data_IF_998532204681
#
_entry.id   IF_998532204681
#
_cell.length_a   1.000
_cell.length_b   1.000
_cell.length_c   1.000
_cell.angle_alpha   90.00
_cell.angle_beta   90.00
_cell.angle_gamma   90.00
#
_symmetry.space_group_name_H-M   'P 1'
#
loop_
_entity.id
_entity.type
_entity.pdbx_description
1 polymer ?
#
# COMPACT_ATOMS: atom_id res chain seq x y z
N UNK A 1 9.74 19.62 9.05
CA UNK A 1 9.95 20.18 10.32
C UNK A 1 10.93 19.69 10.70
N UNK A 2 11.20 20.87 11.89
CA UNK A 2 12.84 20.60 13.09
C UNK A 2 12.62 20.97 14.49
N UNK A 3 12.36 19.93 14.86
CA UNK A 3 12.23 19.97 16.53
C UNK A 3 13.55 21.04 17.23
N UNK A 4 13.47 21.71 18.45
CA UNK A 4 14.47 22.12 19.11
C UNK A 4 15.27 20.94 19.96
N UNK A 5 16.01 21.01 20.25
CA UNK A 5 16.86 20.08 21.22
C UNK A 5 16.22 19.97 22.39
N UNK A 6 14.97 20.30 22.84
CA UNK A 6 14.60 19.97 24.40
C UNK A 6 12.96 19.68 24.05
N UNK A 7 12.50 19.68 23.14
CA UNK A 7 11.46 19.33 22.34
C UNK A 7 12.19 17.71 22.12
N UNK A 8 12.66 17.75 21.10
CA UNK A 8 13.10 16.50 20.67
C UNK A 8 13.78 15.69 22.06
N UNK A 9 14.34 15.88 23.30
CA UNK A 9 14.86 14.84 24.15
C UNK A 9 13.12 14.81 25.49
N UNK A 10 12.36 15.53 25.30
CA UNK A 10 10.99 15.28 26.08
C UNK A 10 10.35 14.34 25.25
N UNK A 11 10.14 14.48 23.89
CA UNK A 11 9.74 13.33 23.36
C UNK A 11 10.16 12.09 23.10
N UNK A 12 11.57 11.80 22.93
CA UNK A 12 12.43 10.95 23.12
C UNK A 12 12.17 10.06 24.56
N UNK A 13 12.43 10.58 25.34
CA UNK A 13 12.07 10.64 27.00
C UNK A 13 10.51 9.91 26.70
N UNK A 14 9.86 10.55 26.08
CA UNK A 14 8.61 10.27 26.83
C UNK A 14 7.47 8.87 25.66
N UNK A 15 8.48 8.65 24.85
CA UNK A 15 8.55 7.45 23.59
C UNK A 15 9.19 6.16 24.23
N UNK A 16 10.11 6.39 24.67
CA UNK A 16 11.32 5.32 25.44
C UNK A 16 10.83 4.75 26.71
N UNK A 17 9.50 5.61 27.34
CA UNK A 17 9.07 5.02 28.66
C UNK A 17 8.26 3.45 28.32
N UNK A 18 8.26 2.86 29.24
CA UNK A 18 7.82 1.17 29.42
C UNK A 18 6.59 1.18 28.97
N UNK A 19 5.64 2.15 28.91
CA UNK A 19 4.24 2.35 28.09
C UNK A 19 4.55 3.67 27.22
N UNK A 20 5.12 3.33 25.77
CA UNK A 20 5.26 4.95 25.49
C UNK A 20 4.46 5.99 25.31
N UNK A 21 4.44 6.68 25.56
CA UNK A 21 3.18 8.24 25.63
C UNK A 21 3.47 9.17 24.22
N UNK A 22 2.53 8.77 23.40
CA UNK A 22 2.54 9.28 22.41
C UNK A 22 1.97 10.51 21.97
N UNK A 23 2.74 12.06 21.68
CA UNK A 23 2.15 13.13 21.50
C UNK A 23 0.79 13.45 21.40
N UNK A 24 -0.03 12.92 20.45
CA UNK A 24 -1.14 12.55 20.14
C UNK A 24 -2.17 11.25 21.42
N UNK A 25 -1.66 11.05 22.15
CA UNK A 25 -1.99 9.96 23.06
C UNK A 25 -2.29 8.85 22.71
N UNK A 26 -2.34 8.25 21.46
CA UNK A 26 -2.36 6.99 20.79
C UNK A 26 -2.20 6.10 21.12
N UNK A 27 -2.32 4.73 20.93
CA UNK A 27 -1.93 3.72 21.37
C UNK A 27 -0.78 2.86 20.05
N UNK A 28 0.51 1.86 20.49
CA UNK A 28 1.13 1.99 20.19
C UNK A 28 1.26 1.40 18.69
N UNK A 29 -0.37 0.29 18.56
CA UNK A 29 -0.46 -0.02 17.39
C UNK A 29 -1.92 0.81 16.97
N UNK A 30 -2.26 1.65 17.03
CA UNK A 30 -3.53 2.66 16.25
C UNK A 30 -2.71 3.31 15.28
N UNK A 31 -3.21 3.14 14.18
CA UNK A 31 -3.12 4.53 13.04
C UNK A 31 -4.05 5.36 13.57
N UNK A 32 -3.41 6.57 12.27
CA UNK A 32 -4.02 8.55 12.57
C UNK A 32 -5.18 7.76 11.75
N UNK A 33 -6.23 8.66 11.97
CA UNK A 33 -7.33 8.88 11.29
C UNK A 33 -7.07 8.93 9.75
N UNK A 34 -7.82 8.28 8.60
CA UNK A 34 -7.65 8.24 7.41
C UNK A 34 -9.50 8.45 6.54
N UNK A 35 -9.50 9.11 5.60
CA UNK A 35 -10.78 9.62 4.86
C UNK A 35 -10.14 8.33 3.52
N UNK A 36 -11.01 7.61 2.92
CA UNK A 36 -10.75 7.03 1.93
C UNK A 36 -11.86 7.20 1.20
N UNK A 37 -11.47 7.54 -0.57
CA UNK A 37 -12.50 7.49 -1.96
C UNK A 37 -11.82 6.13 -2.84
N UNK A 38 -12.95 5.48 -3.41
CA UNK A 38 -12.89 4.56 -4.13
C UNK A 38 -12.99 5.20 -5.55
N UNK A 39 -12.95 4.49 -6.56
CA UNK A 39 -13.50 4.37 -7.84
C UNK A 39 -14.39 5.20 -8.39
N UNK A 40 -13.21 6.61 -7.97
CA UNK A 40 -13.24 8.35 -8.13
C UNK A 40 -13.02 8.96 -9.70
N UNK A 41 -11.95 7.70 -10.39
CA UNK A 41 -11.58 8.17 -12.22
C UNK A 41 -12.43 6.97 -12.90
N UNK A 42 -13.10 7.71 -13.55
CA UNK A 42 -14.12 6.72 -14.54
C UNK A 42 -13.21 6.25 -15.67
N UNK A 43 -11.95 7.01 -16.19
CA UNK A 43 -11.26 6.39 -17.42
C UNK A 43 -9.80 5.60 -16.47
N UNK A 44 -9.88 5.18 -15.77
CA UNK A 44 -8.97 4.20 -15.16
C UNK A 44 -9.95 2.60 -14.77
N UNK A 45 -9.37 1.73 -15.01
CA UNK A 45 -10.03 0.33 -14.32
C UNK A 45 -9.96 0.55 -12.83
N UNK A 46 -8.88 0.66 -11.74
CA UNK A 46 -9.77 1.15 -10.66
C UNK A 46 -9.03 2.43 -10.46
N UNK A 47 -9.17 3.06 -9.03
CA UNK A 47 -9.03 4.08 -8.64
C UNK A 47 -9.35 4.47 -7.09
N UNK A 48 -8.19 4.78 -6.47
CA UNK A 48 -8.07 5.01 -4.81
C UNK A 48 -7.50 6.58 -4.69
N UNK A 49 -8.10 6.96 -3.27
CA UNK A 49 -7.73 8.16 -2.88
C UNK A 49 -7.86 7.74 -1.42
N UNK A 50 -6.89 8.24 -0.72
CA UNK A 50 -6.67 8.33 0.69
C UNK A 50 -5.91 9.61 0.79
N UNK A 51 -6.92 10.05 2.25
CA UNK A 51 -6.54 11.55 3.02
C UNK A 51 -6.08 11.01 4.23
N UNK A 52 -5.11 11.79 5.17
CA UNK A 52 -4.77 11.63 6.43
C UNK A 52 -5.64 12.77 7.02
N UNK A 53 -5.31 12.82 8.54
CA UNK A 53 -5.64 14.09 9.12
C UNK A 53 -4.19 15.23 9.13
N UNK A 54 -3.39 14.98 9.12
CA UNK A 54 -2.27 16.18 8.93
C UNK A 54 -1.84 16.40 7.66
N UNK A 55 -2.85 15.89 6.48
CA UNK A 55 -2.84 16.56 5.26
C UNK A 55 -2.07 15.61 4.29
N UNK A 56 -1.70 14.78 4.37
CA UNK A 56 -0.53 13.52 3.57
C UNK A 56 -2.11 13.40 2.46
N UNK A 57 -1.66 12.88 1.30
CA UNK A 57 -2.65 12.98 0.40
C UNK A 57 -2.09 11.59 -0.43
N UNK A 58 -2.28 10.83 -1.38
CA UNK A 58 -2.19 9.79 -2.39
C UNK A 58 -3.60 9.66 -2.82
N UNK A 59 -3.27 9.34 -4.59
CA UNK A 59 -4.18 9.00 -4.88
C UNK A 59 -3.51 7.56 -6.56
N UNK A 60 -4.15 7.10 -6.17
CA UNK A 60 -3.67 5.44 -7.32
C UNK A 60 -4.85 5.56 -7.89
N UNK A 61 -4.34 4.93 -9.31
CA UNK A 61 -4.93 4.63 -11.20
C UNK A 61 -4.53 3.60 -11.47
N UNK A 62 -5.03 2.38 -11.35
CA UNK A 62 -4.64 1.39 -11.98
C UNK A 62 -5.47 1.19 -13.48
N UNK A 63 -4.34 0.73 -14.29
CA UNK A 63 -5.18 0.45 -15.92
C UNK A 63 -4.57 -0.85 -16.07
N UNK A 64 -5.19 -1.59 -16.83
CA UNK A 64 -5.20 -2.65 -17.68
C UNK A 64 -4.72 -2.56 -19.13
N UNK A 65 -4.10 -3.79 -19.65
CA UNK A 65 -3.68 -4.02 -20.29
C UNK A 65 -3.42 -5.48 -21.40
N UNK A 66 -3.73 -5.81 -22.43
CA UNK A 66 -3.59 -7.46 -22.71
C UNK A 66 -2.21 -7.57 -23.31
N UNK A 67 -1.82 -8.44 -22.86
CA UNK A 67 -0.41 -8.40 -23.62
C UNK A 67 -0.21 -10.36 -23.73
N UNK A 68 0.30 -10.86 -24.28
CA UNK A 68 0.92 -11.84 -24.46
C UNK A 68 1.97 -12.70 -23.61
N UNK A 69 1.65 -13.67 -22.84
CA UNK A 69 2.30 -13.96 -21.90
C UNK A 69 3.77 -14.18 -21.67
N UNK A 70 4.50 -14.79 -23.29
CA UNK A 70 5.48 -14.86 -23.54
C UNK A 70 6.55 -14.18 -23.81
N UNK A 71 5.81 -13.04 -24.31
CA UNK A 71 6.42 -11.29 -24.04
C UNK A 71 7.02 -10.58 -23.10
N UNK A 72 5.83 -10.95 -22.25
CA UNK A 72 6.45 -9.86 -21.26
C UNK A 72 6.58 -11.10 -19.65
N UNK A 73 7.53 -10.72 -19.00
CA UNK A 73 8.26 -11.22 -17.84
C UNK A 73 7.00 -10.19 -16.54
N UNK A 74 7.02 -9.09 -16.82
CA UNK A 74 6.26 -7.93 -15.80
C UNK A 74 5.36 -7.66 -16.24
N UNK A 75 4.38 -8.41 -15.48
CA UNK A 75 2.58 -8.28 -15.46
C UNK A 75 2.26 -7.32 -14.69
N UNK A 76 3.08 -6.30 -13.21
CA UNK A 76 2.74 -5.63 -12.64
C UNK A 76 3.56 -4.12 -13.16
N UNK A 77 3.52 -3.40 -13.39
CA UNK A 77 4.09 -2.05 -13.63
C UNK A 77 3.98 -0.71 -12.33
N UNK A 78 4.59 -0.61 -11.28
CA UNK A 78 4.52 0.77 -10.60
C UNK A 78 5.10 1.74 -10.88
N UNK A 79 4.35 3.24 -11.60
CA UNK A 79 5.08 4.13 -11.09
C UNK A 79 4.58 5.13 -10.28
N UNK A 80 5.45 6.13 -9.62
CA UNK A 80 5.37 6.61 -8.38
C UNK A 80 5.81 7.93 -8.81
N UNK A 81 5.23 9.28 -8.76
CA UNK A 81 5.02 10.69 -8.81
C UNK A 81 4.86 11.13 -7.08
N UNK A 82 6.23 12.08 -6.66
CA UNK A 82 5.99 12.46 -5.58
C UNK A 82 6.04 14.01 -5.72
N UNK A 83 5.02 14.25 -5.28
CA UNK A 83 4.74 16.33 -5.63
C UNK A 83 5.78 16.65 -4.77
N UNK A 84 7.06 17.59 -5.36
CA UNK A 84 7.89 18.60 -5.07
C UNK A 84 9.28 17.56 -5.21
N UNK A 85 9.03 16.23 -5.48
CA UNK A 85 10.44 16.09 -5.83
C UNK A 85 10.58 15.74 -7.01
N UNK A 86 11.86 14.96 -7.36
CA UNK A 86 12.70 14.51 -8.97
C UNK A 86 11.68 13.46 -9.51
N UNK A 87 12.00 12.60 -10.30
CA UNK A 87 11.44 11.12 -10.42
C UNK A 87 12.91 10.32 -10.36
N UNK A 88 14.18 10.94 -10.68
CA UNK A 88 15.22 10.37 -10.69
C UNK A 88 15.68 9.99 -9.03
N UNK A 89 15.03 10.77 -7.69
CA UNK A 89 15.46 11.13 -6.65
C UNK A 89 15.24 9.59 -6.04
N UNK A 90 16.67 9.41 -5.01
CA UNK A 90 16.78 8.61 -4.28
C UNK A 90 15.33 7.82 -3.44
N UNK A 91 15.01 9.10 -3.28
CA UNK A 91 13.43 8.99 -2.27
C UNK A 91 12.58 8.18 -3.13
N UNK A 92 12.02 8.51 -4.36
CA UNK A 92 11.43 8.30 -5.55
C UNK A 92 11.39 7.04 -5.83
N UNK A 93 12.75 6.68 -5.86
CA UNK A 93 13.07 5.20 -6.75
C UNK A 93 13.18 4.40 -5.63
N UNK A 94 13.42 4.33 -4.47
CA UNK A 94 13.01 3.50 -3.70
C UNK A 94 11.85 3.20 -3.00
N UNK A 95 10.74 4.10 -3.16
CA UNK A 95 9.09 3.76 -2.83
C UNK A 95 8.89 2.91 -4.25
N UNK A 96 9.49 3.36 -5.31
CA UNK A 96 9.18 2.36 -6.69
C UNK A 96 9.44 1.02 -6.55
N UNK A 97 10.69 0.92 -6.02
CA UNK A 97 11.16 -0.38 -6.01
C UNK A 97 10.35 -1.07 -5.00
N UNK A 98 10.67 -0.72 -4.09
CA UNK A 98 9.83 -1.53 -2.38
C UNK A 98 8.21 -1.82 -2.83
N UNK A 99 7.63 -0.97 -3.75
CA UNK A 99 6.00 -1.02 -4.16
C UNK A 99 6.50 -2.29 -5.20
N UNK A 100 6.91 -2.29 -6.42
CA UNK A 100 7.29 -3.36 -6.89
C UNK A 100 7.84 -4.10 -6.40
N UNK A 101 8.35 -4.41 -5.63
CA UNK A 101 9.16 -5.54 -5.32
C UNK A 101 7.57 -6.43 -4.57
N UNK A 102 7.44 -5.67 -3.75
CA UNK A 102 5.96 -5.88 -2.93
C UNK A 102 5.03 -6.64 -4.26
N UNK A 103 4.89 -6.16 -4.86
CA UNK A 103 3.55 -6.80 -5.51
C UNK A 103 4.19 -7.89 -6.88
N UNK A 104 5.36 -7.48 -7.23
CA UNK A 104 6.04 -8.90 -8.11
C UNK A 104 6.14 -10.25 -7.21
N UNK A 105 6.52 -10.14 -6.28
CA UNK A 105 6.58 -11.25 -5.60
C UNK A 105 5.30 -11.77 -5.15
N UNK A 106 4.49 -11.25 -4.00
CA UNK A 106 3.31 -11.86 -3.37
C UNK A 106 1.89 -11.29 -4.03
N UNK A 107 1.89 -10.53 -5.28
CA UNK A 107 0.56 -10.90 -5.98
C UNK A 107 -0.17 -12.10 -6.89
N UNK A 108 -1.29 -12.61 -6.81
CA UNK A 108 -1.60 -13.74 -6.96
C UNK A 108 -2.22 -13.47 -8.74
N UNK A 109 -1.18 -13.81 -9.57
CA UNK A 109 -1.07 -13.33 -10.59
C UNK A 109 -2.04 -14.68 -11.41
N UNK A 110 -2.47 -15.29 -11.41
CA UNK A 110 -3.45 -16.45 -11.56
C UNK A 110 -4.83 -15.34 -11.50
N UNK A 111 -5.18 -14.11 -10.84
CA UNK A 111 -6.26 -13.17 -11.41
C UNK A 111 -6.23 -12.27 -12.56
N UNK A 112 -5.13 -12.42 -12.88
CA UNK A 112 -5.22 -11.49 -14.76
C UNK A 112 -4.85 -12.55 -15.85
N UNK A 113 -4.45 -14.01 -15.47
CA UNK A 113 -5.01 -14.81 -17.05
C UNK A 113 -6.57 -14.77 -17.44
N UNK A 114 -6.03 -14.59 -18.36
CA UNK A 114 -7.60 -14.66 -20.21
C UNK A 114 -7.58 -16.05 -20.07
N UNK A 115 -6.35 -15.97 -20.67
CA UNK A 115 -6.49 -17.68 -21.77
C UNK A 115 -5.18 -18.09 -21.42
N UNK A 116 -4.66 -18.97 -22.24
CA UNK A 116 -2.87 -19.89 -21.90
C UNK A 116 -2.46 -18.90 -22.62
N UNK A 117 -2.44 -18.25 -23.62
CA UNK A 117 -1.58 -17.32 -24.60
C UNK A 117 -1.94 -15.78 -23.56
N UNK A 118 -2.90 -15.20 -23.12
CA UNK A 118 -3.10 -13.86 -23.29
C UNK A 118 -3.24 -13.94 -21.68
N UNK A 119 -2.91 -12.48 -20.54
CA UNK A 119 -2.67 -12.13 -19.30
C UNK A 119 -3.08 -10.58 -19.84
N UNK A 120 -3.98 -9.96 -18.56
CA UNK A 120 -3.70 -8.46 -18.38
C UNK A 120 -2.13 -8.37 -18.17
N UNK A 121 -1.81 -7.13 -18.31
CA UNK A 121 -0.67 -6.67 -17.37
C UNK A 121 -1.28 -5.08 -17.13
N UNK A 122 -0.79 -5.18 -15.23
CA UNK A 122 -1.41 -3.65 -15.25
C UNK A 122 -0.17 -2.85 -14.62
N UNK A 123 -1.08 -1.41 -14.67
CA UNK A 123 -0.04 -0.51 -14.60
C UNK A 123 -0.64 0.47 -13.51
N UNK A 124 0.12 0.73 -12.65
CA UNK A 124 -0.14 0.86 -11.31
C UNK A 124 0.22 2.49 -11.15
N UNK A 125 -0.22 3.21 -11.07
CA UNK A 125 0.22 4.76 -10.96
C UNK A 125 -0.10 5.45 -10.19
N UNK A 126 1.04 5.58 -9.02
CA UNK A 126 0.69 6.32 -7.60
C UNK A 126 1.47 7.86 -7.96
N UNK A 127 0.20 8.82 -7.23
CA UNK A 127 0.46 10.54 -6.82
C UNK A 127 0.55 10.13 -5.62
N UNK A 128 1.84 10.88 -4.93
CA UNK A 128 1.43 11.38 -3.95
C UNK A 128 1.40 12.93 -3.64
N UNK A 129 0.42 13.60 -3.27
CA UNK A 129 0.14 15.12 -3.46
C UNK A 129 0.68 15.64 -2.33
N UNK A 130 0.92 15.23 -1.29
CA UNK A 130 1.68 15.63 0.03
C UNK A 130 1.69 14.35 0.92
N UNK A 131 2.99 15.26 1.50
CA UNK A 131 3.30 13.99 2.85
C UNK A 131 3.79 14.99 3.53
N UNK A 132 3.65 14.13 4.85
CA UNK A 132 4.35 14.83 6.33
C UNK A 132 5.54 13.79 6.92
N UNK A 133 5.28 12.07 6.93
CA UNK A 133 5.78 11.12 7.36
C UNK A 133 5.78 10.52 6.34
N UNK A 134 7.19 9.51 6.26
CA UNK A 134 7.37 8.60 5.17
C UNK A 134 5.89 7.73 4.50
N UNK A 135 5.86 8.01 3.76
CA UNK A 135 4.76 7.83 2.76
C UNK A 135 4.37 6.25 2.22
N UNK A 136 5.32 5.07 2.59
CA UNK A 136 4.78 4.24 1.63
C UNK A 136 3.74 3.29 2.74
N UNK A 137 3.59 3.74 3.74
CA UNK A 137 2.34 2.55 4.08
C UNK A 137 0.76 3.64 3.89
N UNK A 138 0.99 4.97 3.47
CA UNK A 138 -0.45 5.69 2.76
C UNK A 138 0.02 4.98 1.69
N UNK A 139 0.72 4.89 0.65
CA UNK A 139 0.84 4.53 -0.80
C UNK A 139 0.52 3.18 -0.76
N UNK A 140 0.85 1.93 0.37
CA UNK A 140 0.25 0.51 -0.23
C UNK A 140 -1.25 0.51 0.18
N UNK A 141 -1.85 1.33 1.37
CA UNK A 141 -3.02 1.19 1.51
C UNK A 141 -3.50 1.44 0.48
N UNK A 142 -3.31 2.21 -0.19
CA UNK A 142 -4.20 3.59 -1.46
C UNK A 142 -4.01 2.28 -2.71
N UNK A 143 -3.26 1.63 -3.01
CA UNK A 143 -2.85 0.68 -3.41
C UNK A 143 -3.65 -0.68 -3.52
N UNK A 144 -3.89 -0.69 -1.96
CA UNK A 144 -4.78 -1.69 -1.79
C UNK A 144 -6.05 -1.40 -2.49
N UNK A 145 -6.63 -0.50 -1.83
CA UNK A 145 -8.06 -0.49 -2.27
C UNK A 145 -8.46 -0.22 -3.21
N UNK A 146 -7.64 0.55 -4.54
CA UNK A 146 -7.43 0.81 -5.74
C UNK A 146 -7.46 -0.60 -6.33
N UNK A 147 -6.51 -1.63 -5.81
CA UNK A 147 -6.26 -3.00 -6.63
C UNK A 147 -8.17 -3.47 -6.36
N UNK A 148 -8.20 -3.79 -5.14
CA UNK A 148 -9.36 -4.23 -4.53
C UNK A 148 -10.82 -3.80 -5.65
N UNK A 149 -10.85 -2.67 -5.60
CA UNK A 149 -11.61 -1.75 -6.67
C UNK A 149 -11.95 -1.65 -7.95
N UNK A 150 -10.36 -2.22 -8.49
CA UNK A 150 -10.60 -2.62 -10.04
C UNK A 150 -11.56 -3.53 -10.97
N UNK A 151 -12.66 -3.06 -11.66
CA UNK A 151 -12.99 -3.52 -12.95
C UNK A 151 -12.19 -4.08 -14.17
N UNK A 152 -12.06 -5.02 -14.86
CA UNK A 152 -12.05 -5.63 -15.74
C UNK A 152 -12.54 -5.90 -16.73
N UNK A 153 -12.64 -6.02 -18.26
CA UNK A 153 -13.41 -6.22 -18.91
C UNK A 153 -13.73 -7.65 -19.30
N UNK A 154 -15.24 -8.03 -19.57
CA UNK A 154 -15.11 -8.93 -19.46
C UNK A 154 -14.96 -10.24 -20.57
N UNK A 155 -14.54 -10.90 -20.94
CA UNK A 155 -13.51 -11.75 -22.03
C UNK A 155 -15.04 -12.61 -22.38
N UNK A 156 -15.40 -12.52 -23.87
CA UNK A 156 -16.49 -12.92 -24.68
C UNK A 156 -15.91 -14.06 -25.40
N UNK A 157 -14.58 -14.27 -26.08
CA UNK A 157 -14.03 -15.73 -26.45
C UNK A 157 -13.80 -16.78 -25.95
N UNK A 158 -13.69 -17.69 -26.77
CA UNK A 158 -13.24 -18.89 -26.33
C UNK A 158 -11.68 -18.52 -25.17
N UNK A 159 -11.39 -19.32 -23.97
CA UNK A 159 -10.43 -19.41 -23.43
C UNK A 159 -9.34 -20.78 -24.19
N UNK A 160 -9.57 -21.48 -25.00
CA UNK A 160 -8.87 -22.15 -25.27
C UNK A 160 -7.90 -22.20 -26.91
N UNK A 161 -7.05 -21.30 -26.90
CA UNK A 161 -6.28 -20.49 -27.38
C UNK A 161 -4.82 -21.51 -28.19
N UNK A 162 -4.78 -23.11 -27.98
CA UNK A 162 -4.30 -23.70 -28.09
C UNK A 162 -4.13 -24.11 -29.44
N UNK A 163 -5.42 -24.82 -29.62
CA UNK A 163 -5.60 -25.01 -31.21
C UNK A 163 -5.86 -24.01 -32.41
N UNK A 164 -6.58 -22.75 -31.99
CA UNK A 164 -6.88 -21.81 -32.70
C UNK A 164 -6.20 -20.20 -32.16
N UNK A 165 -5.34 -19.66 -32.74
CA UNK A 165 -5.15 -18.48 -32.65
C UNK A 165 -6.16 -17.58 -32.76
N UNK A 166 -7.29 -17.36 -31.56
CA UNK A 166 -8.21 -16.12 -31.81
C UNK A 166 -7.36 -14.71 -30.62
N UNK A 167 -8.35 -13.86 -31.12
CA UNK A 167 -7.24 -12.89 -30.25
C UNK A 167 -8.46 -12.82 -29.10
N UNK A 168 -8.45 -12.34 -28.02
CA UNK A 168 -8.86 -12.41 -27.06
C UNK A 168 -9.79 -10.92 -27.00
N UNK A 169 -11.76 -11.53 -27.32
CA UNK A 169 -12.71 -10.38 -27.50
C UNK A 169 -13.27 -10.03 -26.22
N UNK A 170 -13.32 -8.66 -25.95
CA UNK A 170 -14.42 -8.05 -25.17
C UNK A 170 -16.31 -7.72 -24.72
N UNK A 171 -16.29 -7.64 -24.01
CA UNK A 171 -17.95 -7.08 -24.26
C UNK A 171 -17.55 -5.51 -24.52
N UNK A 172 -18.34 -5.36 -25.20
CA UNK A 172 -18.64 -3.56 -25.48
C UNK A 172 -19.81 -2.87 -24.62
N UNK A 173 -19.92 -3.70 -23.74
CA UNK A 173 -20.56 -3.28 -22.49
C UNK A 173 -19.97 -3.03 -21.27
N UNK A 174 -19.83 -2.18 -20.67
CA UNK A 174 -18.62 -1.79 -19.49
C UNK A 174 -19.80 -2.04 -18.06
N UNK A 175 -20.76 -2.18 -18.22
CA UNK A 175 -21.69 -2.40 -16.74
C UNK A 175 -21.16 -4.12 -16.39
N UNK A 176 -21.10 -5.20 -17.78
CA UNK A 176 -20.44 -6.34 -17.15
C UNK A 176 -19.15 -6.65 -17.27
N UNK A 177 -18.27 -5.59 -16.92
CA UNK A 177 -17.26 -5.71 -16.09
C UNK A 177 -16.88 -6.11 -14.79
N UNK A 178 -16.21 -7.03 -15.02
CA UNK A 178 -15.90 -7.74 -13.78
C UNK A 178 -14.74 -7.21 -12.60
N UNK A 179 -15.26 -7.00 -11.15
CA UNK A 179 -14.58 -7.02 -10.42
C UNK A 179 -12.77 -7.63 -10.05
N UNK A 180 -11.72 -7.56 -10.21
CA UNK A 180 -10.53 -8.37 -10.04
C UNK A 180 -10.49 -9.54 -8.80
N UNK A 181 -11.58 -9.49 -7.77
CA UNK A 181 -11.79 -10.13 -6.81
C UNK A 181 -12.91 -11.32 -7.38
N UNK A 182 -13.73 -10.97 -8.30
CA UNK A 182 -14.69 -11.82 -8.53
C UNK A 182 -14.12 -12.53 -10.09
N UNK A 183 -12.92 -12.75 -10.03
CA UNK A 183 -12.65 -13.29 -11.46
C UNK A 183 -11.82 -14.76 -11.20
N UNK A 184 -11.87 -15.23 -9.92
CA UNK A 184 -11.60 -16.53 -9.23
C UNK A 184 -12.76 -17.02 -8.62
N UNK A 185 -13.88 -17.82 -8.57
CA UNK A 185 -15.21 -18.24 -8.11
C UNK A 185 -14.33 -19.19 -6.81
N UNK A 186 -14.91 -18.41 -5.74
CA UNK A 186 -14.37 -19.41 -4.36
C UNK A 186 -13.42 -19.13 -3.23
N UNK A 187 -12.68 -18.05 -4.43
CA UNK A 187 -11.39 -17.39 -3.70
C UNK A 187 -11.21 -15.97 -3.12
N UNK A 188 -10.58 -15.58 -1.98
CA UNK A 188 -10.63 -13.87 -1.74
C UNK A 188 -9.38 -13.25 -2.27
N UNK A 189 -9.23 -12.69 -2.98
CA UNK A 189 -8.20 -11.52 -3.71
C UNK A 189 -8.14 -10.65 -2.63
N UNK A 190 -7.00 -10.53 -2.18
CA UNK A 190 -6.12 -9.44 -1.00
C UNK A 190 -4.64 -9.24 -1.47
N UNK A 191 -4.62 -7.80 -1.99
CA UNK A 191 -3.33 -7.28 -2.26
C UNK A 191 -2.74 -7.31 -0.76
N UNK A 192 -1.15 -7.56 -1.34
CA UNK A 192 -0.09 -7.27 -0.42
C UNK A 192 -0.10 -5.68 0.55
N UNK A 193 0.48 -5.59 1.23
CA UNK A 193 0.47 -4.13 2.06
C UNK A 193 1.84 -4.27 2.32
N UNK A 194 2.12 -2.98 2.79
CA UNK A 194 3.42 -2.27 3.65
C UNK A 194 2.82 -2.04 4.92
N UNK A 195 3.30 -1.96 5.97
CA UNK A 195 3.18 -1.26 7.44
C UNK A 195 4.03 -0.86 7.55
N UNK A 196 4.80 0.63 8.10
CA UNK A 196 5.75 1.32 8.12
C UNK A 196 5.41 1.18 10.44
N UNK A 197 6.77 0.88 10.92
CA UNK A 197 6.85 0.93 12.42
C UNK A 197 7.99 1.63 12.59
N UNK A 198 7.88 2.42 13.70
CA UNK A 198 9.17 3.21 13.93
C UNK A 198 9.58 2.78 15.24
N UNK A 199 10.85 2.65 15.25
CA UNK A 199 11.89 1.59 16.78
C UNK A 199 11.95 3.41 17.27
N UNK A 200 11.88 2.71 18.32
CA UNK A 200 12.57 4.09 19.56
C UNK A 200 12.59 3.02 21.12
N UNK A 201 13.58 2.66 21.27
CA UNK A 201 14.22 2.13 22.44
C UNK A 201 13.87 0.33 22.13
N UNK A 202 12.91 0.09 23.34
CA UNK A 202 12.52 -1.36 22.85
C UNK A 202 11.00 -0.87 22.69
N UNK A 203 10.61 0.07 22.15
CA UNK A 203 9.31 0.30 22.26
C UNK A 203 9.23 0.38 20.37
N UNK A 204 7.86 -0.30 19.57
CA UNK A 204 7.28 -0.27 18.47
C UNK A 204 6.28 0.53 18.31
N UNK A 205 6.05 1.51 17.68
CA UNK A 205 5.03 2.62 17.28
C UNK A 205 4.29 2.46 15.82
N UNK A 206 3.11 2.15 15.51
CA UNK A 206 2.54 2.31 14.01
C UNK A 206 2.09 3.29 13.78
N UNK A 207 2.50 3.66 12.69
CA UNK A 207 2.22 4.84 11.87
C UNK A 207 3.05 6.37 12.25
N UNK A 208 4.11 6.40 12.48
CA UNK A 208 4.73 7.16 13.15
C UNK A 208 4.16 9.01 12.46
N UNK A 209 4.44 9.79 13.05
CA UNK A 209 3.80 11.04 13.11
C UNK A 209 5.09 11.61 12.40
N UNK A 210 5.57 12.80 11.62
CA UNK A 210 6.69 13.56 11.62
C UNK A 210 7.39 14.24 12.93
N UNK A 211 6.31 14.22 13.77
CA UNK A 211 7.66 14.49 14.97
C UNK A 211 8.01 13.34 15.59
N UNK A 212 7.04 12.38 15.69
CA UNK A 212 7.63 11.38 16.11
C UNK A 212 8.82 10.67 15.07
N UNK A 213 9.22 10.53 14.00
CA UNK A 213 9.74 10.02 13.05
C UNK A 213 11.05 10.74 13.30
N UNK A 214 11.10 12.28 13.88
CA UNK A 214 12.31 12.93 14.10
C UNK A 214 12.72 12.56 15.03
N UNK A 215 12.54 11.53 16.39
CA UNK A 215 12.89 11.16 17.18
C UNK A 215 13.83 9.25 17.47
N UNK A 216 12.77 9.04 16.18
CA UNK A 216 13.23 7.48 16.32
C UNK A 216 14.62 6.90 15.97
N UNK A 217 14.82 5.53 16.14
CA UNK A 217 16.18 5.35 16.23
C UNK A 217 16.61 4.49 14.63
N UNK A 218 15.31 3.86 14.57
CA UNK A 218 15.46 2.83 13.53
C UNK A 218 13.84 2.93 12.93
N UNK A 219 13.95 2.37 11.49
CA UNK A 219 12.48 1.84 11.05
C UNK A 219 12.14 0.69 10.54
N UNK A 220 11.40 -0.12 11.07
CA UNK A 220 11.16 -1.12 10.13
C UNK A 220 9.82 -1.17 8.54
N UNK A 221 10.16 -1.55 7.86
CA UNK A 221 9.14 -1.73 6.67
C UNK A 221 8.79 -3.30 6.58
N UNK A 222 7.26 -3.75 7.37
CA UNK A 222 6.85 -4.88 7.18
C UNK A 222 5.69 -5.33 5.89
N UNK A 223 5.73 -6.26 5.76
CA UNK A 223 5.25 -6.50 4.61
C UNK A 223 3.84 -7.52 5.06
N UNK A 224 3.02 -7.48 4.74
CA UNK A 224 1.45 -8.18 4.90
C UNK A 224 0.47 -8.93 4.24
N UNK A 225 0.29 -10.19 3.82
CA UNK A 225 -0.71 -10.48 2.98
C UNK A 225 -1.55 -11.77 3.32
N UNK A 226 -2.44 -12.14 3.40
CA UNK A 226 -3.45 -13.50 3.49
C UNK A 226 -3.27 -13.98 4.74
N UNK A 227 -3.26 -12.47 5.78
CA UNK A 227 -3.13 -12.80 7.17
C UNK A 227 -2.11 -13.19 8.27
N UNK A 228 -1.06 -12.90 7.13
CA UNK A 228 0.61 -13.46 7.51
C UNK A 228 1.77 -12.35 6.95
N UNK A 229 2.65 -12.32 8.32
CA UNK A 229 3.72 -11.44 7.76
C UNK A 229 4.48 -11.91 6.30
N UNK A 230 4.66 -11.21 5.45
CA UNK A 230 5.50 -11.84 4.29
C UNK A 230 6.86 -10.94 3.94
N UNK A 231 7.68 -11.81 3.11
CA UNK A 231 8.59 -10.91 2.31
C UNK A 231 8.27 -10.00 1.26
N UNK A 232 8.88 -8.73 1.13
CA UNK A 232 10.11 -8.44 2.13
C UNK A 232 10.02 -7.77 3.20
N UNK A 233 10.76 -7.69 4.09
CA UNK A 233 11.18 -6.94 5.26
C UNK A 233 12.36 -6.25 5.38
N UNK A 234 11.80 -4.65 5.49
CA UNK A 234 13.52 -4.35 5.12
C UNK A 234 12.96 -3.43 6.46
N UNK A 235 14.81 -2.45 6.90
CA UNK A 235 14.85 -1.57 7.87
C UNK A 235 15.23 -0.66 7.02
N UNK A 236 14.92 1.13 7.71
CA UNK A 236 15.34 1.80 7.14
C UNK A 236 15.46 3.72 8.13
N UNK A 237 16.19 4.12 7.86
CA UNK A 237 16.19 5.17 8.94
C UNK A 237 14.78 6.52 8.67
N UNK A 238 13.73 6.52 9.37
CA UNK A 238 12.68 7.02 9.34
C UNK A 238 13.16 8.65 9.75
N UNK A 239 13.91 8.82 10.86
CA UNK A 239 14.86 10.17 11.38
C UNK A 239 15.42 10.60 9.90
N UNK A 240 15.22 10.47 8.58
CA UNK A 240 16.21 11.08 7.82
C UNK A 240 16.25 12.64 7.89
N UNK A 241 14.85 13.39 8.20
CA UNK A 241 15.16 15.10 8.17
C UNK A 241 15.11 15.25 9.84
N UNK A 242 16.12 14.85 10.48
CA UNK A 242 16.28 15.25 12.13
C UNK A 242 17.58 15.89 11.67
N UNK A 243 17.74 16.89 12.57
CA UNK A 243 19.10 17.98 12.63
C UNK A 243 20.07 16.86 13.33
N UNK A 244 19.69 15.64 14.35
CA UNK A 244 20.41 14.91 15.10
C UNK A 244 20.06 13.60 14.79
N UNK A 245 20.51 12.79 13.59
CA UNK A 245 20.27 11.56 13.52
C UNK A 245 21.14 10.71 15.07
N UNK A 246 19.86 10.00 15.20
CA UNK A 246 19.91 9.39 16.36
C UNK A 246 19.93 7.52 15.97
N UNK A 247 20.36 7.14 14.86
CA UNK A 247 20.21 6.08 14.46
C UNK A 247 21.21 4.46 14.76
N UNK A 248 20.41 3.80 15.26
CA UNK A 248 20.92 2.62 15.99
C UNK A 248 20.80 1.43 15.15
N UNK A 249 21.75 0.78 15.53
CA UNK A 249 21.06 -0.52 14.75
C UNK A 249 19.84 -1.31 15.82
N UNK A 250 19.65 -2.93 15.11
CA UNK A 250 18.18 -3.31 15.65
C UNK A 250 19.11 -4.72 16.01
N UNK A 251 17.83 -4.72 17.67
CA UNK A 251 17.84 -6.08 18.53
C UNK A 251 17.44 -7.12 18.08
N UNK A 252 17.55 -8.14 17.98
CA UNK A 252 17.05 -9.04 16.95
C UNK A 252 15.45 -9.63 17.67
N UNK A 253 15.19 -8.92 19.09
CA UNK A 253 14.37 -9.13 19.34
C UNK A 253 13.15 -8.33 19.80
N UNK A 254 13.54 -7.16 19.03
CA UNK A 254 12.49 -5.74 18.18
C UNK A 254 12.21 -6.32 17.21
N UNK A 255 12.64 -7.12 16.27
CA UNK A 255 12.99 -7.71 14.97
C UNK A 255 11.05 -8.36 14.85
N UNK A 256 11.97 -9.36 16.19
CA UNK A 256 10.54 -10.98 16.58
C UNK A 256 9.15 -9.92 17.09
N UNK A 257 9.48 -8.71 17.83
CA UNK A 257 8.17 -8.17 18.46
C UNK A 257 7.62 -7.11 17.16
N UNK A 258 8.66 -6.60 16.55
CA UNK A 258 7.18 -6.24 15.19
C UNK A 258 6.94 -7.43 14.32
N UNK A 259 6.91 -7.92 13.74
CA UNK A 259 7.12 -9.05 13.15
C UNK A 259 5.29 -9.86 14.28
N UNK A 260 5.79 -10.07 15.27
CA UNK A 260 4.46 -10.29 16.26
C UNK A 260 3.32 -9.37 16.30
N UNK A 261 3.65 -8.22 16.54
CA UNK A 261 3.09 -7.07 16.42
C UNK A 261 1.99 -6.62 15.49
N UNK A 262 2.70 -6.89 13.97
CA UNK A 262 2.16 -6.75 12.63
C UNK A 262 0.66 -7.98 12.68
N UNK A 263 1.44 -9.17 12.95
CA UNK A 263 1.06 -10.59 13.05
C UNK A 263 -0.44 -10.10 13.51
N UNK A 264 -0.45 -9.25 14.79
CA UNK A 264 -1.78 -9.43 15.65
C UNK A 264 -2.69 -8.28 15.45
N UNK A 265 -2.29 -7.28 14.64
CA UNK A 265 -3.37 -6.41 14.79
C UNK A 265 -3.73 -5.55 13.18
N UNK A 266 -2.57 -6.69 12.04
CA UNK A 266 -2.98 -6.02 10.88
C UNK A 266 -3.95 -6.23 9.96
N UNK A 267 -4.44 -7.65 10.50
CA UNK A 267 -5.98 -8.12 10.55
C UNK A 267 -7.21 -7.49 10.03
N UNK A 268 -7.19 -6.17 10.91
CA UNK A 268 -8.49 -5.68 11.83
C UNK A 268 -7.88 -4.32 11.00
N UNK A 269 -6.84 -4.17 10.24
CA UNK A 269 -6.76 -2.74 8.99
C UNK A 269 -7.01 -3.39 7.95
N UNK A 270 -7.03 -4.78 7.45
CA UNK A 270 -6.94 -5.21 6.47
C UNK A 270 -8.93 -5.02 6.35
N UNK A 271 -9.13 -5.91 7.58
CA UNK A 271 -10.65 -6.25 7.55
C UNK A 271 -12.02 -4.79 7.51
N UNK A 272 -11.04 -3.37 8.37
CA UNK A 272 -11.54 -2.21 7.93
C UNK A 272 -11.26 -1.34 6.69
N UNK A 273 -10.48 -1.73 5.83
CA UNK A 273 -10.15 -1.36 4.41
C UNK A 273 -11.57 -2.48 3.44
N UNK A 274 -11.96 -3.39 3.69
CA UNK A 274 -12.40 -4.17 3.03
C UNK A 274 -14.16 -3.87 3.25
N UNK A 275 -14.71 -3.46 4.66
CA UNK A 275 -15.92 -2.53 4.76
C UNK A 275 -15.93 -1.73 4.27
N UNK A 276 -14.98 -0.87 4.22
CA UNK A 276 -14.88 1.16 3.43
C UNK A 276 -15.55 0.65 2.11
N UNK A 277 -14.80 -0.66 1.53
CA UNK A 277 -15.36 -0.84 -0.01
C UNK A 277 -16.99 -1.45 0.13
N UNK A 278 -17.36 -2.06 0.75
CA UNK A 278 -18.51 -2.78 0.99
C UNK A 278 -19.39 -1.28 1.17
N UNK A 279 -19.07 -0.57 1.72
CA UNK A 279 -19.86 0.82 2.06
C UNK A 279 -20.02 1.83 1.26
N UNK A 280 -19.02 1.74 0.07
CA UNK A 280 -19.26 3.03 -0.71
C UNK A 280 -19.67 2.28 -1.87
N UNK A 281 -19.76 0.87 -1.99
CA UNK A 281 -20.79 0.25 -3.18
C UNK A 281 -21.97 0.71 -2.88
N UNK A 282 -22.64 0.85 -1.46
CA UNK A 282 -23.81 1.43 -1.29
C UNK A 282 -24.55 2.57 -1.46
N UNK A 283 -23.53 3.19 -1.98
CA UNK A 283 -23.75 4.91 -1.77
C UNK A 283 -23.58 5.61 -3.73
N UNK A 284 -23.74 4.67 -4.33
CA UNK A 284 -23.20 5.34 -5.93
C UNK A 284 -24.84 5.72 -6.44
N UNK A 285 -25.75 5.95 -5.42
CA UNK A 285 -26.59 6.55 -5.65
C UNK A 285 -27.26 7.98 -5.25
N UNK A 286 -26.38 8.53 -4.13
CA UNK A 286 -26.43 10.13 -3.73
C UNK A 286 -25.76 10.96 -3.84
N UNK A 287 -25.74 11.03 -5.57
CA UNK A 287 -25.55 12.41 -6.30
C UNK A 287 -26.88 13.12 -5.80
N UNK A 288 -27.05 13.91 -5.33
CA UNK A 288 -27.81 15.09 -5.18
C UNK A 288 -27.98 15.55 -3.42
#
# INVERSE_FOLDING_TARGET
>A
MILSPAERSYLYDSLTQTTPIRPDSRSDHQFRPLEAKTSFLPASNGSARIRLMDGSECIVSVKSKVVLRSQENNLIECDIDVAGHRDDSNFVTNLSFNLTNLLSKNFPFQYLRLTSKYTFKLFIDCIVISHSSYPLSLLSLTCYLALKTTKLPLLVSDVNDEEIEEQPTFSDDWDNAQLLSSMIKDESFSPPIFITLGVIGLNLIFDPTIEEEQVLENGLIISWHNNKVIAPISNMNLAANSNNANYKGLNNKIIIKGISMVNKYCGAVTHALDTLIEQDDGNDGAIF
#
